data_IF_551556365157
#
_entry.id   IF_551556365157
#
_cell.length_a   1.000
_cell.length_b   1.000
_cell.length_c   1.000
_cell.angle_alpha   90.00
_cell.angle_beta   90.00
_cell.angle_gamma   90.00
#
_symmetry.space_group_name_H-M   'P 1'
#
loop_
_entity.id
_entity.type
_entity.pdbx_description
1 polymer ?
#
# COMPACT_ATOMS: atom_id res chain seq x y z
N UNK A 1 5.96 -28.74 -15.77
CA UNK A 1 5.16 -27.82 -16.50
C UNK A 1 5.33 -27.04 -16.05
N UNK A 2 6.53 -26.04 -16.72
CA UNK A 2 7.78 -25.49 -16.43
C UNK A 2 7.27 -23.73 -15.71
N UNK A 3 6.07 -23.53 -16.15
CA UNK A 3 5.94 -21.99 -15.25
C UNK A 3 4.44 -21.89 -15.65
N UNK A 4 3.49 -21.12 -14.60
CA UNK A 4 1.79 -20.48 -15.24
C UNK A 4 2.09 -19.61 -16.02
N UNK A 5 1.05 -19.44 -16.38
CA UNK A 5 1.18 -18.26 -17.17
C UNK A 5 0.35 -16.92 -16.75
N UNK A 6 0.69 -15.65 -16.60
CA UNK A 6 0.09 -14.12 -16.30
C UNK A 6 -1.19 -14.18 -16.75
N UNK A 7 -2.30 -14.30 -16.28
CA UNK A 7 -3.93 -13.63 -16.51
C UNK A 7 -4.36 -12.74 -16.85
N UNK A 8 -4.07 -12.00 -15.66
CA UNK A 8 -4.45 -10.60 -15.12
C UNK A 8 -3.45 -10.22 -14.09
N UNK A 9 -3.20 -9.06 -13.94
CA UNK A 9 -2.63 -8.26 -12.56
C UNK A 9 -3.29 -7.56 -11.74
N UNK A 10 -2.95 -7.10 -10.68
CA UNK A 10 -3.57 -5.84 -10.14
C UNK A 10 -3.71 -4.29 -10.73
N UNK A 11 -2.62 -4.10 -11.81
CA UNK A 11 -2.76 -3.05 -12.69
C UNK A 11 -3.98 -3.03 -14.12
N UNK A 12 -4.71 -4.79 -13.92
CA UNK A 12 -5.90 -4.53 -14.64
C UNK A 12 -7.18 -4.04 -13.70
N UNK A 13 -7.10 -4.66 -12.33
CA UNK A 13 -7.89 -4.72 -11.31
C UNK A 13 -7.37 -4.53 -10.11
N UNK A 14 -7.08 -3.10 -9.61
CA UNK A 14 -7.01 -2.86 -8.49
C UNK A 14 -7.90 -3.32 -7.47
N UNK A 15 -7.47 -4.26 -6.45
CA UNK A 15 -8.64 -4.57 -6.11
C UNK A 15 -8.03 -4.96 -4.64
N UNK A 16 -6.56 -4.67 -4.62
CA UNK A 16 -5.94 -5.16 -3.54
C UNK A 16 -4.51 -4.05 -3.61
N UNK A 17 -5.09 -3.27 -2.25
CA UNK A 17 -4.04 -2.09 -1.87
C UNK A 17 -3.32 -2.43 -0.21
N UNK A 18 -2.21 -2.18 -0.58
CA UNK A 18 -0.94 -2.24 0.81
C UNK A 18 -1.36 -0.66 1.57
N UNK A 19 -0.92 -0.70 2.72
CA UNK A 19 -1.43 0.48 3.29
C UNK A 19 -0.39 0.14 4.42
N UNK A 20 0.80 1.64 5.12
CA UNK A 20 0.69 0.77 6.36
C UNK A 20 -0.25 1.89 7.31
N UNK A 21 0.10 0.64 8.07
CA UNK A 21 -0.59 0.90 9.57
C UNK A 21 0.05 0.92 10.69
N UNK A 22 -0.12 2.01 11.73
CA UNK A 22 0.22 1.93 13.14
C UNK A 22 -1.07 1.67 14.07
N UNK A 23 -1.14 1.52 15.39
CA UNK A 23 -1.84 1.10 16.54
C UNK A 23 -2.23 2.59 16.60
N UNK A 24 -3.50 2.82 17.14
CA UNK A 24 -3.81 4.22 16.94
C UNK A 24 -3.20 4.74 18.42
N UNK A 25 -3.02 4.00 19.54
CA UNK A 25 -2.20 4.69 20.78
C UNK A 25 -0.67 5.09 20.11
N UNK A 26 -0.12 4.40 19.31
CA UNK A 26 1.18 4.36 18.66
C UNK A 26 1.39 5.84 18.06
N UNK A 27 0.08 6.22 17.08
CA UNK A 27 -0.05 7.39 16.59
C UNK A 27 -0.01 8.99 17.75
N UNK A 28 -1.30 8.48 18.89
CA UNK A 28 -1.30 9.14 19.60
C UNK A 28 0.23 9.50 20.92
N UNK A 29 0.64 8.95 20.70
CA UNK A 29 2.08 8.75 21.51
C UNK A 29 2.93 9.13 20.98
N UNK A 30 3.07 8.86 19.73
CA UNK A 30 4.56 8.65 18.75
C UNK A 30 4.38 9.57 17.81
N UNK A 31 3.14 11.04 17.64
CA UNK A 31 2.87 11.87 15.95
C UNK A 31 3.95 12.06 14.91
N UNK A 32 5.30 12.84 15.70
CA UNK A 32 6.19 12.64 14.63
C UNK A 32 7.40 11.33 14.46
N UNK A 33 6.94 10.62 14.91
CA UNK A 33 7.37 9.04 14.41
C UNK A 33 6.92 8.63 13.39
N UNK A 34 5.49 8.80 13.20
CA UNK A 34 4.27 8.15 12.59
C UNK A 34 4.42 9.23 10.95
N UNK A 35 4.42 10.89 11.30
CA UNK A 35 4.92 11.37 10.52
C UNK A 35 6.42 11.37 9.57
N UNK A 36 7.18 10.58 10.43
CA UNK A 36 8.53 10.07 9.86
C UNK A 36 8.21 8.80 8.93
N UNK A 37 8.02 8.25 9.39
CA UNK A 37 7.51 7.06 8.86
C UNK A 37 6.56 7.37 7.80
N UNK A 38 5.65 8.02 7.68
CA UNK A 38 4.88 8.12 6.13
C UNK A 38 5.65 8.75 5.60
N UNK A 39 6.67 9.84 5.81
CA UNK A 39 7.98 10.68 4.99
C UNK A 39 9.06 9.95 4.34
N UNK A 40 9.46 8.85 4.79
CA UNK A 40 10.44 7.99 4.67
C UNK A 40 9.94 7.19 3.45
N UNK A 41 8.51 6.65 3.48
CA UNK A 41 8.33 5.98 2.40
C UNK A 41 8.44 6.27 1.21
N UNK A 42 7.43 8.06 1.09
CA UNK A 42 7.93 8.38 0.05
C UNK A 42 9.59 8.72 -0.63
N UNK A 43 10.58 8.89 0.46
CA UNK A 43 12.05 8.96 0.23
C UNK A 43 12.63 7.80 -0.40
N UNK A 44 11.82 6.71 -0.31
CA UNK A 44 12.29 5.51 -0.80
C UNK A 44 11.90 4.81 -1.48
N UNK A 45 10.44 5.87 -2.16
CA UNK A 45 9.83 5.86 -4.02
C UNK A 45 10.91 6.97 -4.71
N UNK A 46 11.71 7.96 -4.04
CA UNK A 46 12.97 8.73 -4.41
C UNK A 46 13.91 7.96 -5.09
N UNK A 47 14.55 7.53 -3.51
CA UNK A 47 15.44 6.04 -4.18
C UNK A 47 15.64 5.37 -5.33
N UNK A 48 13.92 4.81 -5.24
CA UNK A 48 13.65 3.38 -6.37
C UNK A 48 13.77 4.39 -7.39
N UNK A 49 13.62 5.30 -7.76
CA UNK A 49 13.24 6.56 -9.41
C UNK A 49 15.18 7.18 -9.37
N UNK A 50 15.75 7.03 -8.57
CA UNK A 50 17.01 8.00 -8.68
C UNK A 50 18.31 6.17 -9.02
N UNK A 51 17.84 5.61 -8.44
CA UNK A 51 19.13 4.36 -8.04
C UNK A 51 18.18 2.61 -8.24
N UNK A 52 17.45 2.81 -9.15
CA UNK A 52 16.32 1.54 -8.96
C UNK A 52 17.35 -0.27 -9.04
N UNK A 53 18.31 -0.18 -9.23
CA UNK A 53 19.22 -1.58 -9.16
C UNK A 53 19.40 -1.38 -7.48
N UNK A 54 19.87 -0.66 -7.13
CA UNK A 54 20.23 -0.82 -5.92
C UNK A 54 19.36 -0.96 -4.27
N UNK A 55 18.13 -0.56 -5.14
CA UNK A 55 17.02 0.12 -3.94
C UNK A 55 15.95 -1.62 -4.31
N UNK A 56 16.22 -1.95 -5.32
CA UNK A 56 15.39 -3.30 -5.67
C UNK A 56 16.82 -4.18 -5.53
N UNK A 57 17.54 -4.22 -5.40
CA UNK A 57 18.61 -4.98 -4.55
C UNK A 57 18.53 -5.15 -2.53
N UNK A 58 17.92 -3.86 -2.43
CA UNK A 58 17.64 -3.90 -1.29
C UNK A 58 16.73 -4.57 -0.86
N UNK A 59 15.49 -4.74 -1.24
CA UNK A 59 14.15 -5.01 -1.31
C UNK A 59 14.03 -6.30 -1.76
N UNK A 60 14.70 -7.15 -2.66
CA UNK A 60 14.92 -8.70 -3.18
C UNK A 60 15.63 -9.40 -2.35
N UNK A 61 16.38 -8.87 -1.45
CA UNK A 61 17.32 -9.40 -0.25
C UNK A 61 16.27 -9.99 0.60
N UNK A 62 15.38 -9.21 1.24
CA UNK A 62 14.36 -9.34 2.11
C UNK A 62 13.78 -11.01 1.75
N UNK A 63 12.91 -10.92 0.24
CA UNK A 63 12.35 -11.71 -0.24
C UNK A 63 13.39 -12.90 -1.26
N UNK A 64 13.97 -13.44 -1.19
CA UNK A 64 15.20 -13.76 -1.72
C UNK A 64 15.47 -13.83 -2.87
N UNK A 65 15.30 -12.93 -3.74
CA UNK A 65 15.13 -12.49 -4.83
C UNK A 65 16.73 -11.24 -5.28
N UNK A 66 17.02 -11.36 -6.45
CA UNK A 66 17.83 -10.84 -6.95
C UNK A 66 17.40 -9.33 -7.39
N UNK A 67 17.93 -8.07 -7.52
CA UNK A 67 17.45 -7.61 -7.56
C UNK A 67 16.49 -7.33 -9.35
N UNK A 68 17.24 -7.90 -10.34
CA UNK A 68 16.50 -8.57 -11.64
C UNK A 68 14.87 -8.72 -11.60
N UNK A 69 15.14 -9.89 -10.43
CA UNK A 69 13.84 -10.76 -10.14
C UNK A 69 13.04 -9.72 -9.51
N UNK A 70 13.08 -9.10 -8.68
CA UNK A 70 12.17 -8.17 -7.68
C UNK A 70 12.11 -7.30 -8.52
N UNK A 71 12.39 -6.59 -9.43
CA UNK A 71 12.47 -5.47 -10.44
C UNK A 71 11.44 -6.20 -11.48
N UNK A 72 11.45 -7.66 -11.78
CA UNK A 72 10.64 -8.01 -12.64
C UNK A 72 9.24 -8.44 -11.54
N UNK A 73 9.18 -8.46 -10.95
CA UNK A 73 7.83 -8.37 -9.72
C UNK A 73 6.97 -7.37 -9.51
N UNK A 74 8.56 -5.83 -9.26
CA UNK A 74 7.78 -4.65 -9.10
C UNK A 74 7.03 -3.51 -10.47
N UNK A 75 7.10 -4.63 -11.62
CA UNK A 75 6.81 -3.80 -12.90
C UNK A 75 5.32 -3.61 -12.95
N UNK A 76 4.76 -5.00 -11.95
CA UNK A 76 3.08 -4.93 -11.81
C UNK A 76 2.73 -4.35 -10.60
N UNK A 77 3.64 -3.84 -9.66
CA UNK A 77 2.79 -2.56 -8.62
C UNK A 77 2.62 -1.34 -9.25
N UNK A 78 2.04 -0.37 -8.85
CA UNK A 78 1.72 0.86 -8.65
C UNK A 78 2.19 1.12 -7.42
N UNK A 79 3.25 2.17 -7.51
CA UNK A 79 3.65 2.96 -5.84
C UNK A 79 3.08 4.08 -6.15
N UNK A 80 1.98 4.03 -4.61
CA UNK A 80 1.28 5.53 -4.99
C UNK A 80 2.60 6.83 -4.12
N UNK A 81 3.04 7.67 -4.76
CA UNK A 81 3.10 8.47 -4.32
C UNK A 81 2.38 9.67 -3.34
N UNK A 82 3.56 10.99 -2.97
CA UNK A 82 2.22 11.37 -1.91
C UNK A 82 1.14 11.95 -2.50
N UNK A 83 0.80 12.32 -3.82
CA UNK A 83 -0.19 13.43 -4.26
C UNK A 83 -1.26 12.24 -4.34
N UNK A 84 -0.73 11.41 -5.06
CA UNK A 84 -1.49 9.84 -5.06
C UNK A 84 -2.16 9.46 -3.70
N UNK A 85 -1.61 8.90 -2.88
CA UNK A 85 -2.04 9.02 -1.70
C UNK A 85 -3.07 9.51 -0.96
N UNK A 86 -2.82 11.47 -0.91
CA UNK A 86 -3.32 12.55 -0.81
C UNK A 86 -4.33 12.06 -1.36
N UNK A 87 -5.01 11.92 -2.23
CA UNK A 87 -6.02 11.59 -3.38
C UNK A 87 -7.34 10.36 -3.11
N UNK A 88 -5.93 9.60 -2.85
CA UNK A 88 -6.94 8.12 -2.33
C UNK A 88 -7.49 8.12 -1.12
N UNK A 89 -6.58 8.84 0.26
CA UNK A 89 -7.56 8.75 1.06
C UNK A 89 -8.50 10.29 1.16
N UNK A 90 -8.76 10.83 0.21
CA UNK A 90 -9.31 12.04 0.43
C UNK A 90 -10.65 11.58 -0.45
N UNK A 91 -10.73 10.48 -0.91
CA UNK A 91 -12.29 9.91 -0.92
C UNK A 91 -12.35 8.46 -1.62
N UNK A 92 -11.31 8.37 -2.18
CA UNK A 92 -11.70 6.76 -2.78
C UNK A 92 -11.24 5.65 -1.91
N UNK A 93 -10.72 5.98 -0.91
CA UNK A 93 -10.34 5.07 0.28
C UNK A 93 -11.69 4.81 0.42
N UNK A 94 -13.09 5.53 0.39
CA UNK A 94 -14.45 5.64 1.19
C UNK A 94 -14.85 4.49 0.21
N UNK A 95 -14.66 4.35 -1.17
CA UNK A 95 -15.60 4.25 -2.07
C UNK A 95 -15.10 2.75 -1.96
N UNK A 96 -14.12 2.39 -2.10
CA UNK A 96 -13.12 1.07 -2.22
C UNK A 96 -13.53 0.69 -0.80
N UNK A 97 -13.32 0.97 0.33
CA UNK A 97 -13.60 0.09 1.91
C UNK A 97 -15.63 0.14 2.43
N UNK A 98 -16.27 0.61 1.35
CA UNK A 98 -17.67 0.55 1.43
C UNK A 98 -17.55 -0.66 0.35
N UNK A 99 -17.23 -0.68 -1.24
CA UNK A 99 -17.50 -2.09 -1.68
C UNK A 99 -16.69 -3.73 -0.99
N UNK A 100 -15.76 -3.34 -0.61
CA UNK A 100 -15.05 -4.44 0.42
C UNK A 100 -15.78 -4.88 2.10
N UNK A 101 -16.33 -3.98 2.20
CA UNK A 101 -16.94 -4.11 3.65
C UNK A 101 -18.28 -5.29 3.22
N UNK A 102 -19.24 -4.87 1.53
CA UNK A 102 -20.02 -5.20 1.29
C UNK A 102 -19.76 -6.90 0.73
N UNK A 103 -18.80 -7.29 -0.08
CA UNK A 103 -18.46 -7.98 -0.10
C UNK A 103 -17.60 -8.98 0.69
N UNK A 104 -16.87 -8.36 1.99
CA UNK A 104 -16.42 -9.12 3.16
C UNK A 104 -18.02 -9.90 3.98
N UNK A 105 -18.98 -8.90 3.89
CA UNK A 105 -20.48 -9.48 4.60
C UNK A 105 -21.01 -10.36 3.72
N UNK A 106 -20.88 -10.05 2.56
CA UNK A 106 -21.59 -11.26 1.77
C UNK A 106 -21.01 -12.66 1.56
N UNK A 107 -20.36 -12.64 1.69
CA UNK A 107 -18.62 -13.88 1.65
C UNK A 107 -18.83 -14.34 3.09
N UNK A 108 -19.40 -13.69 4.34
CA UNK A 108 -19.92 -14.52 5.68
C UNK A 108 -18.17 -14.04 6.74
N UNK A 109 -16.90 -13.36 5.72
CA UNK A 109 -15.79 -13.15 7.02
C UNK A 109 -16.61 -11.61 8.11
N UNK A 110 -17.27 -11.09 7.61
CA UNK A 110 -17.80 -10.09 8.76
C UNK A 110 -19.24 -10.18 8.64
N UNK A 111 -19.81 -9.68 10.32
CA UNK A 111 -20.98 -10.32 10.66
C UNK A 111 -21.82 -8.53 10.30
N UNK A 112 -21.15 -7.79 10.54
CA UNK A 112 -21.63 -6.65 10.20
C UNK A 112 -20.55 -5.48 9.82
N UNK A 113 -21.06 -4.32 9.41
CA UNK A 113 -19.86 -3.52 8.14
C UNK A 113 -19.40 -2.38 9.62
N UNK A 114 -18.35 -2.37 9.88
CA UNK A 114 -18.29 -1.43 10.75
C UNK A 114 -18.10 -0.14 10.32
N UNK A 115 -18.42 1.17 11.70
CA UNK A 115 -17.97 2.95 11.23
C UNK A 115 -16.84 2.47 9.89
N UNK A 116 -16.80 2.95 8.85
CA UNK A 116 -15.62 3.18 7.69
C UNK A 116 -15.02 4.27 7.69
N UNK A 117 -15.72 5.21 8.40
CA UNK A 117 -15.53 6.47 9.07
C UNK A 117 -13.87 6.75 9.82
N UNK A 118 -13.49 5.68 10.74
CA UNK A 118 -12.61 5.39 11.73
C UNK A 118 -11.38 4.27 11.11
N UNK A 119 -11.64 4.30 9.52
CA UNK A 119 -10.99 2.74 9.10
C UNK A 119 -9.58 3.86 8.93
N UNK A 120 -9.13 5.08 8.85
CA UNK A 120 -7.96 6.02 8.41
C UNK A 120 -7.74 7.03 8.93
N UNK A 121 -6.31 7.13 9.55
CA UNK A 121 -6.21 9.06 10.09
C UNK A 121 -5.12 9.66 9.10
N UNK A 122 -5.28 10.57 7.97
CA UNK A 122 -4.97 10.44 6.85
C UNK A 122 -4.17 11.71 7.33
N UNK A 123 -4.00 12.42 8.48
CA UNK A 123 -3.52 13.71 8.92
C UNK A 123 -2.03 13.38 8.42
N UNK A 124 -1.47 12.55 9.01
CA UNK A 124 -0.16 12.41 9.09
C UNK A 124 0.53 12.10 7.57
N UNK A 125 0.21 12.07 6.34
CA UNK A 125 -0.01 12.34 4.78
C UNK A 125 -0.06 14.04 4.40
N UNK A 126 -1.50 14.64 5.00
CA UNK A 126 -1.64 15.94 4.28
C UNK A 126 -0.60 17.32 4.61
N UNK A 127 0.33 17.17 5.07
CA UNK A 127 1.00 18.32 5.79
C UNK A 127 2.40 18.43 5.08
#
# INVERSE_FOLDING_TARGET
PDAGKIIATTLDYPAVMDTFGCTPAFLEENPEAAKALATSYYEALDMIAESPEEAYGIMGADVNQSAEQFAGSAQYLEWQDRDAAIAFFGGEFNDFSADAAELLLDAGVIREIPDLSTLADPSFIQE
#
